data_IF_374887018801
#
_entry.id   IF_374887018801
#
_cell.length_a   1.000
_cell.length_b   1.000
_cell.length_c   1.000
_cell.angle_alpha   90.00
_cell.angle_beta   90.00
_cell.angle_gamma   90.00
#
_symmetry.space_group_name_H-M   'P 1'
#
loop_
_entity.id
_entity.type
_entity.pdbx_description
1 polymer ?
#
# COMPACT_ATOMS: atom_id res chain seq x y z
N UNK A 1 -25.75 33.19 21.73
CA UNK A 1 -24.91 33.83 20.60
C UNK A 1 -24.82 32.31 20.15
N UNK A 2 -25.36 31.95 19.51
CA UNK A 2 -24.81 30.85 18.44
C UNK A 2 -24.30 31.62 16.92
N UNK A 3 -22.96 31.48 16.20
CA UNK A 3 -22.42 31.45 14.80
C UNK A 3 -22.52 29.83 14.57
N UNK A 4 -23.20 29.17 14.40
CA UNK A 4 -23.14 28.33 13.39
C UNK A 4 -22.56 29.00 12.15
N UNK A 5 -21.28 27.74 11.72
CA UNK A 5 -20.87 28.57 10.64
C UNK A 5 -21.33 27.86 9.08
N UNK A 6 -21.72 28.51 8.25
CA UNK A 6 -22.96 28.22 7.30
C UNK A 6 -22.08 27.10 6.24
N UNK A 7 -22.69 26.31 5.98
CA UNK A 7 -22.27 24.74 5.31
C UNK A 7 -21.55 25.60 3.95
N UNK A 8 -19.61 25.20 3.36
CA UNK A 8 -19.33 25.96 2.34
C UNK A 8 -20.15 25.08 1.00
N UNK A 9 -20.60 26.09 -0.05
CA UNK A 9 -20.72 25.76 -0.96
C UNK A 9 -20.48 24.44 -1.90
N UNK A 10 -20.98 23.61 -2.42
CA UNK A 10 -20.83 22.35 -3.41
C UNK A 10 -19.09 22.58 -3.69
N UNK A 11 -18.59 21.14 -2.63
CA UNK A 11 -17.30 20.78 -3.18
C UNK A 11 -17.64 19.86 -3.96
N UNK A 12 -18.70 19.71 -5.39
CA UNK A 12 -18.73 18.95 -6.58
C UNK A 12 -17.26 17.98 -6.54
N UNK A 13 -16.92 17.13 -5.46
CA UNK A 13 -16.20 15.94 -5.57
C UNK A 13 -16.56 15.22 -6.81
N UNK A 14 -16.25 15.25 -7.94
CA UNK A 14 -15.61 14.30 -9.20
C UNK A 14 -16.08 12.57 -8.67
N UNK A 15 -16.86 12.10 -9.01
CA UNK A 15 -17.38 10.73 -8.48
C UNK A 15 -15.98 9.99 -8.54
N UNK A 16 -15.79 9.58 -7.11
CA UNK A 16 -14.74 8.61 -6.89
C UNK A 16 -14.65 7.78 -7.51
N UNK A 17 -13.85 7.25 -8.52
CA UNK A 17 -13.62 6.11 -9.69
C UNK A 17 -13.33 4.74 -8.61
N UNK A 18 -14.10 3.68 -8.43
CA UNK A 18 -13.44 2.93 -7.71
C UNK A 18 -12.64 2.01 -7.95
N UNK A 19 -11.52 1.49 -7.39
CA UNK A 19 -10.65 0.58 -7.74
C UNK A 19 -11.01 -0.76 -8.45
N UNK A 20 -10.54 -0.59 -9.81
CA UNK A 20 -10.56 -2.09 -10.06
C UNK A 20 -9.35 -2.97 -9.74
N UNK A 21 -8.85 -2.93 -9.02
CA UNK A 21 -7.68 -3.47 -8.62
C UNK A 21 -8.13 -4.65 -7.33
N UNK A 22 -7.65 -5.60 -6.72
CA UNK A 22 -7.60 -6.28 -5.72
C UNK A 22 -6.78 -6.43 -4.92
N UNK A 23 -7.31 -6.79 -3.49
CA UNK A 23 -6.84 -6.43 -2.06
C UNK A 23 -5.52 -8.06 -2.00
N UNK A 24 -4.13 -7.82 -2.10
CA UNK A 24 -3.42 -9.21 -2.54
C UNK A 24 -2.47 -9.23 -0.49
N UNK A 25 -2.33 -10.23 -1.02
CA UNK A 25 -1.12 -10.72 0.65
C UNK A 25 -0.60 -11.57 -0.54
N UNK A 26 0.94 -10.86 -0.36
CA UNK A 26 2.51 -11.74 -0.15
C UNK A 26 2.40 -13.32 -0.07
N UNK A 27 2.54 -14.31 -0.56
CA UNK A 27 2.45 -15.53 -0.14
C UNK A 27 4.01 -15.83 0.69
N UNK A 28 4.87 -15.41 0.86
CA UNK A 28 6.12 -14.97 1.25
C UNK A 28 5.98 -14.74 2.56
N UNK A 29 4.51 -13.80 3.43
CA UNK A 29 4.27 -13.38 4.80
C UNK A 29 4.05 -14.82 5.71
N UNK A 30 5.44 -14.62 6.61
CA UNK A 30 5.31 -15.35 7.50
C UNK A 30 4.70 -15.02 8.81
N UNK A 31 3.85 -13.77 9.00
CA UNK A 31 3.18 -13.77 10.29
C UNK A 31 4.00 -12.33 10.76
N UNK A 32 2.89 -12.03 11.87
CA UNK A 32 3.58 -11.23 13.23
C UNK A 32 4.60 -10.82 13.17
N UNK A 33 5.61 -10.34 13.22
CA UNK A 33 6.81 -9.69 13.55
C UNK A 33 7.87 -10.76 13.26
N UNK A 34 7.96 -10.95 12.26
CA UNK A 34 9.20 -12.28 11.00
C UNK A 34 9.26 -10.83 10.13
N UNK A 35 10.24 -10.93 8.59
CA UNK A 35 10.48 -10.75 7.87
C UNK A 35 10.21 -10.12 7.14
N UNK A 36 9.71 -8.81 6.83
CA UNK A 36 8.68 -8.00 5.78
C UNK A 36 9.29 -8.76 4.80
N UNK A 37 7.59 -8.53 3.85
CA UNK A 37 7.47 -8.80 2.42
C UNK A 37 7.44 -7.89 1.76
N UNK A 38 7.68 -8.70 0.72
CA UNK A 38 7.80 -7.13 -0.67
C UNK A 38 6.39 -7.90 -2.00
N UNK A 39 5.80 -7.18 -2.44
CA UNK A 39 4.66 -7.28 -3.78
C UNK A 39 5.29 -6.75 -4.81
N UNK A 40 6.00 -7.51 -6.26
CA UNK A 40 6.54 -6.74 -7.22
C UNK A 40 5.63 -7.37 -8.25
N UNK A 41 5.72 -6.30 -9.73
CA UNK A 41 5.06 -6.65 -10.50
C UNK A 41 5.99 -5.90 -11.90
N UNK A 42 6.43 -6.26 -12.76
CA UNK A 42 6.87 -5.81 -13.76
C UNK A 42 5.80 -5.87 -15.23
N UNK A 43 5.90 -4.99 -15.77
CA UNK A 43 4.84 -4.81 -16.54
C UNK A 43 5.73 -3.47 -17.88
N UNK A 44 4.60 -3.59 -19.06
CA UNK A 44 5.36 -2.86 -20.37
C UNK A 44 4.35 -1.98 -20.64
N UNK A 45 5.00 -0.51 -20.80
CA UNK A 45 4.12 0.83 -21.39
C UNK A 45 4.83 1.18 -22.77
N UNK A 46 4.08 0.83 -24.08
CA UNK A 46 3.74 0.77 -25.12
C UNK A 46 4.83 2.30 -25.87
N UNK A 47 3.87 3.07 -25.02
CA UNK A 47 4.45 4.80 -24.88
C UNK A 47 4.79 5.04 -23.51
N UNK A 48 5.09 6.19 -23.16
CA UNK A 48 4.67 7.30 -22.15
C UNK A 48 4.71 8.65 -22.28
N UNK A 49 3.29 8.73 -21.62
CA UNK A 49 3.42 10.23 -21.77
C UNK A 49 3.35 11.60 -21.14
N UNK A 50 4.23 10.58 -20.31
CA UNK A 50 4.63 11.32 -18.89
C UNK A 50 4.23 11.91 -17.35
N UNK A 51 2.68 11.67 -17.50
CA UNK A 51 1.77 11.85 -16.56
C UNK A 51 0.94 10.55 -16.06
N UNK A 52 1.18 9.96 -14.69
CA UNK A 52 0.08 8.77 -14.69
C UNK A 52 -0.02 8.61 -12.91
N UNK A 53 -1.26 8.35 -12.16
CA UNK A 53 -1.86 8.56 -11.00
C UNK A 53 -1.66 7.07 -10.45
N UNK A 54 -0.75 6.93 -9.36
CA UNK A 54 -0.87 5.71 -8.29
C UNK A 54 -1.88 5.63 -7.21
N UNK A 55 -2.76 5.19 -6.99
CA UNK A 55 -3.66 4.97 -5.80
C UNK A 55 -3.33 3.86 -5.15
N UNK A 56 -2.91 3.69 -3.72
CA UNK A 56 -2.30 2.63 -3.03
C UNK A 56 -2.48 2.73 -1.99
N UNK A 57 -3.25 1.74 -0.74
CA UNK A 57 -3.23 1.40 -0.06
C UNK A 57 -2.99 0.09 0.60
N UNK A 58 -3.04 -0.42 2.23
CA UNK A 58 -2.62 -1.65 2.70
C UNK A 58 -3.07 -2.00 4.26
N UNK A 59 -3.10 -3.28 4.25
CA UNK A 59 -3.41 -3.68 5.63
C UNK A 59 -1.97 -3.67 6.15
N UNK A 60 -2.13 -2.88 7.01
CA UNK A 60 -0.48 -2.62 7.81
C UNK A 60 0.02 -1.27 7.55
N UNK A 61 1.54 -1.30 6.90
CA UNK A 61 2.20 -0.28 6.32
C UNK A 61 2.53 -0.73 5.22
N UNK A 62 2.99 0.75 4.30
CA UNK A 62 3.10 0.11 3.28
C UNK A 62 4.58 1.45 2.36
N UNK A 63 5.54 0.62 1.76
CA UNK A 63 6.11 1.76 0.85
C UNK A 63 6.32 1.30 -0.44
N UNK A 64 6.47 2.17 -1.31
CA UNK A 64 6.11 1.66 -2.80
C UNK A 64 7.08 2.48 -3.39
N UNK A 65 7.68 1.52 -4.67
CA UNK A 65 9.02 2.17 -5.16
C UNK A 65 8.48 1.92 -6.93
N UNK A 66 8.81 2.94 -7.64
CA UNK A 66 8.60 2.89 -9.42
C UNK A 66 10.30 2.72 -9.62
N UNK A 67 10.66 1.67 -10.59
CA UNK A 67 12.08 1.65 -10.99
C UNK A 67 13.22 1.90 -10.36
N UNK A 68 12.80 1.52 -8.91
CA UNK A 68 13.64 1.44 -7.45
C UNK A 68 13.63 2.97 -7.03
N UNK A 69 12.83 3.47 -7.60
CA UNK A 69 12.79 5.35 -6.98
C UNK A 69 11.47 5.10 -5.95
N UNK A 70 11.40 5.70 -4.86
CA UNK A 70 10.53 5.66 -4.08
C UNK A 70 9.04 6.68 -4.61
N UNK A 71 8.04 6.10 -4.02
CA UNK A 71 6.92 6.91 -4.52
C UNK A 71 6.64 7.56 -3.62
N UNK A 72 6.67 8.81 -3.86
CA UNK A 72 6.11 9.87 -2.39
C UNK A 72 7.07 10.04 -0.97
N UNK A 73 6.71 10.99 -0.59
CA UNK A 73 7.15 11.03 0.72
C UNK A 73 6.97 10.67 1.95
N UNK A 74 5.42 10.17 2.04
CA UNK A 74 5.32 10.38 2.93
C UNK A 74 5.68 8.85 3.74
N UNK A 75 5.24 8.93 5.61
CA UNK A 75 6.18 8.27 6.35
C UNK A 75 4.55 7.43 7.03
N UNK A 76 4.83 6.33 7.06
CA UNK A 76 4.06 5.43 7.66
C UNK A 76 2.79 5.22 7.09
N UNK A 77 2.83 4.96 5.91
CA UNK A 77 1.28 4.94 5.20
C UNK A 77 0.96 3.75 5.39
N UNK A 78 -0.83 3.50 5.04
CA UNK A 78 -1.71 4.59 5.06
C UNK A 78 -2.22 5.08 6.55
N UNK A 79 -1.41 5.15 7.62
CA UNK A 79 -1.74 5.66 8.74
C UNK A 79 -2.48 4.80 9.51
N UNK A 80 -3.08 4.99 10.51
CA UNK A 80 -3.58 4.58 11.51
C UNK A 80 -5.31 5.13 11.50
N UNK A 81 -6.30 3.67 11.55
CA UNK A 81 -7.52 3.97 11.36
C UNK A 81 -8.71 3.08 12.38
N UNK A 82 -9.59 2.90 12.22
CA UNK A 82 -10.49 1.48 12.72
C UNK A 82 -10.27 0.92 11.26
N UNK A 83 -9.60 -0.27 11.38
CA UNK A 83 -9.73 -1.32 9.76
C UNK A 83 -10.61 -1.86 9.42
N UNK A 84 -11.46 -2.14 10.52
CA UNK A 84 -13.12 -2.68 10.16
C UNK A 84 -13.81 -1.90 9.43
N UNK A 85 -13.62 -0.16 9.66
CA UNK A 85 -14.62 0.59 9.33
C UNK A 85 -14.63 1.52 7.77
N UNK A 86 -12.65 1.96 8.00
CA UNK A 86 -12.53 2.57 7.23
C UNK A 86 -10.96 2.03 6.88
N UNK A 87 -10.38 2.31 5.63
CA UNK A 87 -8.75 2.21 5.51
C UNK A 87 -8.64 2.98 4.62
N UNK A 88 -8.16 3.96 4.56
CA UNK A 88 -7.19 5.44 3.66
C UNK A 88 -6.48 4.56 2.57
N UNK A 89 -6.39 6.11 1.51
CA UNK A 89 -5.62 5.42 0.73
C UNK A 89 -5.25 6.51 -0.13
N UNK A 90 -3.65 6.67 -0.45
CA UNK A 90 -3.41 8.10 -1.16
C UNK A 90 -3.05 7.83 -2.57
N UNK A 91 -3.17 8.91 -3.14
CA UNK A 91 -2.65 9.08 -4.37
C UNK A 91 -1.90 9.99 -4.64
N UNK A 92 -0.89 9.02 -5.85
CA UNK A 92 0.52 10.21 -6.20
C UNK A 92 0.46 10.00 -7.70
N UNK A 93 1.00 11.66 -7.66
CA UNK A 93 1.94 11.75 -9.11
C UNK A 93 3.06 10.99 -9.34
N UNK A 94 3.33 9.84 -10.40
CA UNK A 94 4.28 9.15 -10.66
C UNK A 94 4.53 9.44 -12.00
N UNK A 95 4.07 10.43 -12.88
CA UNK A 95 4.79 10.49 -14.15
C UNK A 95 5.77 10.44 -14.48
N UNK A 96 6.87 11.14 -13.18
CA UNK A 96 8.43 11.19 -13.44
C UNK A 96 9.31 9.68 -13.33
N UNK A 97 8.31 8.70 -12.67
CA UNK A 97 8.76 7.52 -12.37
C UNK A 97 9.09 6.43 -13.55
N UNK A 98 7.87 6.81 -14.61
CA UNK A 98 7.56 6.04 -15.51
C UNK A 98 8.33 5.87 -16.60
N UNK A 99 8.64 5.08 -17.75
CA UNK A 99 8.93 5.17 -18.81
C UNK A 99 8.75 4.70 -20.24
N UNK A 100 8.44 4.71 -20.91
CA UNK A 100 8.67 3.75 -22.01
C UNK A 100 9.02 2.14 -22.53
N UNK A 101 8.61 1.20 -22.56
CA UNK A 101 9.33 -0.08 -22.05
C UNK A 101 9.03 -0.54 -20.84
N UNK A 102 9.82 -1.26 -20.71
CA UNK A 102 9.67 -2.34 -19.16
C UNK A 102 9.78 -0.96 -18.11
N UNK A 103 8.54 -1.41 -17.04
CA UNK A 103 8.68 -0.97 -15.53
C UNK A 103 8.58 -1.69 -14.69
N UNK A 104 9.38 -1.64 -12.93
CA UNK A 104 8.48 -2.34 -12.07
C UNK A 104 8.03 -1.83 -10.93
N UNK A 105 7.02 -2.03 -10.59
CA UNK A 105 6.60 -1.60 -9.36
C UNK A 105 6.89 -2.62 -7.97
N UNK A 106 6.78 -1.82 -7.11
CA UNK A 106 7.35 -2.63 -5.75
C UNK A 106 6.15 -2.02 -4.41
N UNK A 107 5.86 -2.65 -3.90
CA UNK A 107 5.39 -2.70 -3.06
C UNK A 107 5.90 -3.25 -1.20
N UNK A 108 6.74 -2.55 -0.63
CA UNK A 108 7.08 -3.27 0.57
C UNK A 108 6.34 -3.15 1.53
N UNK A 109 5.68 -4.36 2.55
CA UNK A 109 4.39 -4.51 3.33
C UNK A 109 5.20 -4.43 4.94
N UNK A 110 4.45 -3.94 6.06
CA UNK A 110 4.98 -3.59 7.33
C UNK A 110 3.95 -4.07 8.07
N UNK A 111 4.15 -4.47 9.31
CA UNK A 111 3.18 -5.17 10.20
C UNK A 111 1.64 -3.97 10.50
N UNK A 112 2.71 -2.41 10.83
CA UNK A 112 2.16 -1.38 11.27
C UNK A 112 0.86 -1.52 12.63
N UNK A 113 0.17 -0.85 12.27
CA UNK A 113 -1.14 -0.92 13.86
C UNK A 113 -1.69 -1.95 13.46
N UNK A 114 -1.81 -2.01 12.10
CA UNK A 114 -3.01 -3.22 11.66
C UNK A 114 -2.41 -4.61 13.04
N UNK A 115 -1.47 -4.91 13.08
CA UNK A 115 -1.38 -6.48 13.50
C UNK A 115 0.51 -6.22 14.35
N UNK A 116 1.09 -5.23 14.55
CA UNK A 116 2.40 -5.47 14.98
C UNK A 116 2.07 -5.38 16.72
N UNK A 117 2.86 -6.10 17.32
CA UNK A 117 2.68 -5.58 19.08
C UNK A 117 2.28 -4.11 19.43
N UNK A 118 1.28 -4.03 19.34
CA UNK A 118 0.96 -2.87 20.25
C UNK A 118 0.42 -3.01 22.18
N UNK A 119 0.61 -1.52 22.86
CA UNK A 119 0.51 -2.18 24.20
C UNK A 119 1.50 -1.88 25.27
N UNK A 120 1.75 -2.20 26.49
CA UNK A 120 2.70 -2.76 27.37
C UNK A 120 3.14 -3.93 26.94
N UNK A 121 4.44 -4.45 27.40
CA UNK A 121 4.83 -5.83 27.65
C UNK A 121 4.29 -6.88 28.73
N UNK A 122 3.52 -6.87 29.25
CA UNK A 122 2.83 -7.32 30.08
C UNK A 122 0.95 -7.64 29.36
N UNK A 123 0.70 -6.78 28.97
CA UNK A 123 -0.70 -6.97 27.71
C UNK A 123 -0.26 -6.33 26.36
N UNK A 124 0.44 -7.13 25.82
CA UNK A 124 0.70 -7.02 24.11
C UNK A 124 -0.49 -7.37 23.81
N UNK A 125 -1.07 -6.26 22.65
CA UNK A 125 -1.81 -6.80 21.73
C UNK A 125 -0.71 -7.35 20.46
N UNK A 126 -1.22 -8.28 19.34
CA UNK A 126 -0.82 -8.83 18.05
C UNK A 126 -1.92 -8.85 17.30
N UNK A 127 -2.03 -8.90 16.15
CA UNK A 127 -2.34 -8.84 14.86
C UNK A 127 -3.78 -8.43 15.55
N UNK A 128 -4.07 -6.73 16.00
CA UNK A 128 -4.95 -6.33 16.42
C UNK A 128 -6.54 -6.25 15.37
N UNK A 129 -6.00 -5.80 14.01
CA UNK A 129 -7.27 -6.06 13.18
C UNK A 129 -7.35 -7.23 12.39
N UNK A 130 -6.13 -8.18 12.24
CA UNK A 130 -5.89 -9.03 11.58
C UNK A 130 -4.90 -9.09 10.84
N UNK A 131 -4.52 -11.02 10.75
CA UNK A 131 -2.83 -11.31 10.78
C UNK A 131 -2.34 -11.15 9.27
N UNK A 132 -3.01 -11.18 8.25
CA UNK A 132 -2.83 -11.02 6.62
C UNK A 132 -2.51 -9.59 6.60
N UNK A 133 -0.68 -9.25 6.66
CA UNK A 133 -0.50 -7.59 5.70
C UNK A 133 -1.30 -7.88 4.02
N UNK A 134 -1.50 -7.10 3.37
CA UNK A 134 -1.78 -6.92 1.92
C UNK A 134 -1.93 -5.35 1.02
N UNK A 135 -1.69 -5.26 -0.24
CA UNK A 135 -1.92 -4.13 -0.78
C UNK A 135 -2.77 -4.42 -1.65
N UNK A 136 -3.61 -2.83 -2.05
CA UNK A 136 -4.24 -2.71 -3.06
C UNK A 136 -3.53 -1.52 -3.35
N UNK A 137 -3.72 -1.70 -5.12
CA UNK A 137 -2.93 -0.47 -5.89
C UNK A 137 -3.36 -0.54 -6.96
N UNK A 138 -3.49 0.36 -7.57
CA UNK A 138 -4.16 0.92 -8.92
C UNK A 138 -3.59 1.99 -9.75
N UNK A 139 -2.79 1.90 -11.15
CA UNK A 139 -1.85 2.88 -11.62
C UNK A 139 -2.73 3.48 -13.14
N UNK A 140 -3.01 4.67 -13.00
CA UNK A 140 -3.68 5.36 -14.31
C UNK A 140 -2.73 5.74 -15.10
N UNK A 141 -2.53 5.88 -16.48
CA UNK A 141 -2.33 6.83 -17.11
C UNK A 141 -2.82 8.33 -17.27
N UNK A 142 -2.39 9.13 -18.09
CA UNK A 142 -3.17 10.48 -18.18
C UNK A 142 -4.61 10.83 -18.73
N UNK A 143 -4.73 9.78 -19.01
CA UNK A 143 -6.24 9.69 -19.69
C UNK A 143 -7.43 8.60 -18.75
N UNK A 144 -6.77 8.62 -17.16
CA UNK A 144 -7.38 7.85 -16.24
C UNK A 144 -7.66 6.21 -16.99
N UNK A 145 -6.96 5.58 -17.75
CA UNK A 145 -7.04 4.29 -18.18
C UNK A 145 -6.13 3.51 -17.26
N UNK A 146 -6.47 2.33 -16.62
CA UNK A 146 -5.54 1.30 -15.59
C UNK A 146 -4.62 0.89 -16.17
N UNK A 147 -3.40 1.09 -16.00
CA UNK A 147 -2.25 0.59 -16.25
C UNK A 147 -1.87 -0.33 -15.81
N UNK A 148 -2.06 -0.53 -14.29
CA UNK A 148 -1.50 -1.99 -13.56
C UNK A 148 -2.49 -1.77 -12.60
N UNK A 149 -3.11 -3.53 -12.12
CA UNK A 149 -3.93 -3.65 -11.04
C UNK A 149 -3.28 -4.26 -10.20
N UNK A 150 -3.44 -4.44 -8.72
CA UNK A 150 -3.08 -5.41 -7.75
C UNK A 150 -3.88 -6.57 -8.52
N UNK A 151 -3.09 -7.95 -8.65
CA UNK A 151 -3.80 -9.02 -8.81
C UNK A 151 -3.10 -10.13 -7.84
N UNK A 152 -3.72 -11.65 -8.64
CA UNK A 152 -3.25 -13.07 -8.29
C UNK A 152 -1.84 -13.08 -9.17
N UNK A 153 -1.51 -12.58 -9.70
CA UNK A 153 -0.48 -12.77 -10.97
C UNK A 153 1.03 -12.00 -10.57
N UNK A 154 0.75 -11.15 -9.40
CA UNK A 154 1.94 -10.43 -9.07
C UNK A 154 2.82 -11.47 -7.80
N UNK A 155 4.27 -11.30 -7.44
CA UNK A 155 5.19 -11.70 -6.93
C UNK A 155 5.40 -11.08 -6.22
N UNK A 156 5.97 -12.10 -5.09
CA UNK A 156 5.97 -11.94 -3.52
C UNK A 156 7.57 -12.27 -3.34
N UNK A 157 8.44 -11.35 -2.38
CA UNK A 157 9.79 -11.75 -1.80
C UNK A 157 10.21 -11.53 -0.24
N UNK A 158 10.98 -11.49 0.07
CA UNK A 158 11.55 -11.27 1.65
C UNK A 158 12.12 -9.86 1.22
N UNK A 159 11.59 -8.45 2.29
CA UNK A 159 12.58 -7.17 2.60
C UNK A 159 13.63 -7.07 2.97
N UNK A 160 14.44 -5.90 3.07
CA UNK A 160 15.83 -6.24 3.70
C UNK A 160 15.15 -5.71 5.76
N UNK A 161 14.27 -5.17 5.75
CA UNK A 161 13.45 -5.26 7.23
C UNK A 161 13.35 -6.53 7.65
N UNK A 162 14.26 -6.79 8.76
CA UNK A 162 14.25 -8.26 9.33
C UNK A 162 12.60 -8.36 10.12
N UNK A 163 12.93 -7.41 10.80
CA UNK A 163 11.17 -6.82 12.06
C UNK A 163 10.93 -5.38 11.82
N UNK A 164 9.74 -5.41 11.87
CA UNK A 164 9.61 -3.80 12.04
C UNK A 164 8.32 -3.86 13.36
N UNK A 165 8.54 -2.65 13.84
CA UNK A 165 6.88 -2.14 14.75
C UNK A 165 6.87 -1.23 15.45
N UNK A 166 5.67 -0.43 15.35
CA UNK A 166 5.54 0.81 15.77
C UNK A 166 6.25 1.13 17.43
N UNK A 167 5.66 -0.17 18.45
CA UNK A 167 6.61 -0.04 20.13
C UNK A 167 8.02 -0.41 20.07
N UNK A 168 8.61 -1.08 18.76
CA UNK A 168 10.12 -1.66 19.06
C UNK A 168 10.94 -1.47 17.98
N UNK A 169 10.50 -0.60 16.88
CA UNK A 169 11.55 -0.39 16.28
C UNK A 169 11.21 -1.06 14.89
N UNK A 170 12.72 -0.74 14.27
CA UNK A 170 13.17 -2.02 12.99
C UNK A 170 14.51 -2.30 13.49
N UNK A 171 14.85 -3.62 12.81
CA UNK A 171 15.81 -4.39 12.37
C UNK A 171 15.78 -4.47 10.62
N UNK A 172 17.32 -4.05 10.07
CA UNK A 172 17.43 -3.86 8.35
C UNK A 172 18.69 -4.91 8.49
N UNK A 173 18.96 -5.51 7.25
CA UNK A 173 19.63 -5.92 7.03
C UNK A 173 20.07 -5.56 5.32
N UNK A 174 21.31 -4.49 5.65
CA UNK A 174 21.18 -3.99 4.30
C UNK A 174 21.94 -4.64 2.83
N UNK A 175 22.63 -6.05 3.89
CA UNK A 175 22.67 -7.29 2.57
C UNK A 175 21.78 -8.07 2.14
N UNK A 176 20.63 -7.78 2.86
CA UNK A 176 19.26 -8.23 2.06
C UNK A 176 18.14 -7.32 0.92
N UNK A 177 19.25 -6.29 0.60
CA UNK A 177 18.30 -5.06 0.03
C UNK A 177 18.17 -5.76 -1.41
N UNK A 178 19.03 -6.48 -2.40
CA UNK A 178 18.05 -7.52 -3.50
C UNK A 178 17.67 -8.48 -3.38
N UNK A 179 16.55 -8.16 -2.61
CA UNK A 179 16.06 -9.50 -2.48
C UNK A 179 15.44 -10.30 -3.54
N UNK A 180 14.82 -11.12 -4.26
CA UNK A 180 14.59 -11.95 -5.23
C UNK A 180 13.05 -12.24 -5.14
N UNK A 181 12.19 -12.51 -5.97
CA UNK A 181 10.76 -12.89 -5.79
C UNK A 181 11.03 -14.03 -5.20
N UNK A 182 10.44 -15.19 -4.79
CA UNK A 182 10.72 -16.44 -4.48
C UNK A 182 9.01 -16.77 -4.24
N UNK A 183 8.09 -16.24 -4.17
CA UNK A 183 6.86 -16.32 -4.08
C UNK A 183 5.81 -15.99 -4.80
N UNK A 184 3.95 -15.75 -4.63
CA UNK A 184 3.47 -15.13 -5.36
C UNK A 184 2.66 -14.09 -4.63
N UNK A 185 1.18 -14.01 -5.29
CA UNK A 185 0.06 -13.04 -4.65
C UNK A 185 -1.33 -14.01 -4.17
N UNK A 186 -1.78 -13.65 -3.28
CA UNK A 186 -2.91 -14.08 -3.09
C UNK A 186 -4.38 -13.13 -2.94
N UNK A 187 -5.36 -13.20 -3.60
CA UNK A 187 -6.64 -12.28 -3.25
C UNK A 187 -6.57 -12.24 -2.12
N UNK A 188 -7.19 -11.68 -1.58
CA UNK A 188 -8.20 -11.50 -0.05
C UNK A 188 -9.49 -11.27 -0.42
N UNK A 189 -10.09 -12.46 -0.95
CA UNK A 189 -11.74 -11.93 -1.64
C UNK A 189 -12.77 -11.48 -1.16
N UNK A 190 -12.42 -11.78 0.64
CA UNK A 190 -13.09 -11.06 1.63
C UNK A 190 -13.14 -9.36 1.58
N UNK A 191 -12.18 -8.79 0.91
CA UNK A 191 -11.73 -7.66 1.45
C UNK A 191 -13.17 -6.57 0.70
N UNK A 192 -13.60 -5.98 1.87
CA UNK A 192 -14.67 -4.79 1.19
C UNK A 192 -14.09 -3.42 0.61
N UNK A 193 -14.06 -3.47 -0.72
CA UNK A 193 -13.56 -2.23 -1.06
C UNK A 193 -14.10 -1.12 -0.73
N UNK A 194 -15.50 -0.68 -0.37
CA UNK A 194 -16.30 0.13 0.20
C UNK A 194 -15.85 0.76 1.68
N UNK A 195 -14.76 -0.09 1.74
CA UNK A 195 -14.17 0.79 3.40
C UNK A 195 -12.96 1.70 2.86
N UNK A 196 -12.78 2.12 1.42
CA UNK A 196 -11.44 2.47 1.19
C UNK A 196 -12.12 3.98 0.97
N UNK A 197 -11.40 5.26 1.78
CA UNK A 197 -11.33 6.39 1.39
C UNK A 197 -9.93 7.06 1.13
N UNK A 198 -10.19 8.21 0.55
CA UNK A 198 -9.32 9.19 -0.07
C UNK A 198 -8.78 9.58 1.55
N UNK A 199 -7.15 9.49 1.51
CA UNK A 199 -6.53 10.10 2.86
C UNK A 199 -6.46 11.60 2.70
N UNK A 200 -7.61 12.01 3.81
CA UNK A 200 -7.86 13.45 4.65
C UNK A 200 -6.67 14.12 4.64
N UNK A 201 -6.15 15.17 3.87
CA UNK A 201 -4.95 16.23 4.13
C UNK A 201 -5.31 17.51 5.21
#
# INVERSE_FOLDING_TARGET
MNELASPRADDQVAPEIPFAADMIRPTTDRGVGTQSSFLRKTFTLSTWGGAGTLRISALGLYRAFINGKRVGEDLLTPGWTSYWDRLSYQTYDVGALLQAGENTLDIWLGDGWYRSRMMWPRNQLLNTWGDKIAAIAELRDSAAAVVLATDSTWQSGLAPILKSGIYFGESYDARAENGTATGGATVLADFDKSTLLPYEV
#
